data_IF_323338505102
#
_entry.id   IF_323338505102
#
_cell.length_a   1.000
_cell.length_b   1.000
_cell.length_c   1.000
_cell.angle_alpha   90.00
_cell.angle_beta   90.00
_cell.angle_gamma   90.00
#
_symmetry.space_group_name_H-M   'P 1'
#
loop_
_entity.id
_entity.type
_entity.pdbx_description
1 polymer ?
#
# COMPACT_ATOMS: atom_id res chain seq x y z
N UNK A 1 7.64 -16.74 -14.71
CA UNK A 1 8.90 -16.08 -13.57
C UNK A 1 8.53 -17.04 -12.55
N UNK A 2 9.50 -17.62 -11.65
CA UNK A 2 9.20 -17.85 -10.29
C UNK A 2 9.03 -16.18 -9.32
N UNK A 3 8.56 -16.62 -8.22
CA UNK A 3 7.84 -15.78 -7.26
C UNK A 3 9.67 -15.01 -6.86
N UNK A 4 10.49 -16.03 -6.97
CA UNK A 4 11.79 -15.65 -6.34
C UNK A 4 12.37 -14.25 -7.77
N UNK A 5 12.52 -14.85 -8.76
CA UNK A 5 12.93 -13.42 -10.42
C UNK A 5 12.12 -12.55 -10.09
N UNK A 6 10.86 -12.41 -9.50
CA UNK A 6 9.75 -11.45 -9.24
C UNK A 6 10.43 -10.39 -7.94
N UNK A 7 10.83 -11.32 -7.13
CA UNK A 7 11.20 -10.59 -5.66
C UNK A 7 12.62 -9.89 -5.84
N UNK A 8 13.20 -10.82 -6.80
CA UNK A 8 14.81 -10.35 -6.92
C UNK A 8 14.93 -9.13 -7.82
N UNK A 9 14.01 -8.84 -8.90
CA UNK A 9 13.69 -7.86 -10.12
C UNK A 9 13.01 -6.33 -8.99
N UNK A 10 12.10 -6.72 -8.18
CA UNK A 10 11.73 -5.73 -7.31
C UNK A 10 12.43 -5.33 -6.08
N UNK A 11 13.90 -5.90 -5.51
CA UNK A 11 14.74 -5.11 -4.91
C UNK A 11 14.59 -3.37 -5.20
N UNK A 12 15.11 -3.43 -3.84
CA UNK A 12 14.88 -1.70 -3.43
C UNK A 12 13.52 -0.80 -3.57
N UNK A 13 12.66 -1.69 -3.70
CA UNK A 13 11.32 -0.76 -3.87
C UNK A 13 10.64 -1.06 -2.86
N UNK A 14 10.49 -1.85 -2.09
CA UNK A 14 10.06 -1.50 -0.66
C UNK A 14 8.73 -2.40 -0.83
N UNK A 15 8.05 -2.92 0.43
CA UNK A 15 6.23 -3.22 -0.03
C UNK A 15 6.33 -4.16 -0.60
N UNK A 16 7.26 -5.30 -0.58
CA UNK A 16 7.41 -6.53 -0.99
C UNK A 16 6.36 -7.00 -1.33
N UNK A 17 5.46 -7.02 -0.33
CA UNK A 17 3.83 -8.03 -0.67
C UNK A 17 3.17 -7.56 -2.32
N UNK A 18 3.50 -6.04 -2.37
CA UNK A 18 2.43 -5.86 -3.64
C UNK A 18 3.69 -6.40 -4.85
N UNK A 19 4.81 -7.16 -5.06
CA UNK A 19 5.19 -7.90 -5.62
C UNK A 19 4.93 -9.48 -5.72
N UNK A 20 4.63 -10.07 -4.56
CA UNK A 20 3.63 -11.23 -4.40
C UNK A 20 1.99 -11.31 -5.05
N UNK A 21 1.74 -9.96 -4.75
CA UNK A 21 0.52 -9.62 -4.91
C UNK A 21 0.48 -9.73 -6.56
N UNK A 22 1.23 -8.87 -6.98
CA UNK A 22 1.36 -8.62 -8.71
C UNK A 22 1.66 -10.18 -9.47
N UNK A 23 2.56 -10.95 -8.83
CA UNK A 23 2.79 -12.23 -9.23
C UNK A 23 1.60 -13.34 -9.53
N UNK A 24 0.83 -13.15 -7.88
CA UNK A 24 0.00 -14.05 -7.55
C UNK A 24 -1.58 -13.25 -8.54
N UNK A 25 -1.87 -12.39 -8.82
CA UNK A 25 -2.51 -11.48 -9.65
C UNK A 25 -2.02 -12.21 -11.60
N UNK A 26 -1.32 -12.01 -11.47
CA UNK A 26 -0.64 -12.62 -12.96
C UNK A 26 -1.21 -14.16 -13.21
N UNK A 27 -0.42 -15.02 -12.34
CA UNK A 27 -0.92 -16.71 -12.84
C UNK A 27 -2.70 -16.80 -12.20
N UNK A 28 -3.57 -16.02 -11.49
CA UNK A 28 -4.96 -15.92 -11.40
C UNK A 28 -5.50 -15.57 -13.14
N UNK A 29 -4.88 -14.79 -13.61
CA UNK A 29 -5.17 -14.14 -15.05
C UNK A 29 -4.93 -15.26 -16.02
N UNK A 30 -3.29 -15.62 -16.05
CA UNK A 30 -3.41 -16.55 -16.50
C UNK A 30 -4.05 -18.07 -16.83
N UNK A 31 -4.34 -18.90 -15.50
CA UNK A 31 -5.04 -19.57 -15.44
C UNK A 31 -6.68 -19.49 -15.44
N UNK A 32 -7.35 -18.90 -14.79
CA UNK A 32 -8.79 -18.84 -14.91
C UNK A 32 -9.37 -17.52 -16.02
N UNK A 33 -8.60 -17.04 -16.41
CA UNK A 33 -8.85 -15.62 -17.63
C UNK A 33 -8.16 -15.73 -19.11
N UNK A 34 -7.51 -17.35 -19.06
CA UNK A 34 -7.01 -18.03 -20.44
C UNK A 34 -5.32 -16.27 -20.70
N UNK A 35 -4.86 -15.88 -19.73
CA UNK A 35 -4.12 -15.02 -19.86
C UNK A 35 -4.67 -13.40 -20.26
N UNK A 36 -6.35 -13.05 -20.40
CA UNK A 36 -6.75 -12.19 -21.13
C UNK A 36 -7.25 -11.50 -19.73
N UNK A 37 -6.54 -9.92 -19.84
CA UNK A 37 -7.15 -8.96 -18.18
C UNK A 37 -8.95 -9.02 -18.50
N UNK A 38 -9.27 -9.42 -17.51
CA UNK A 38 -10.35 -9.45 -16.91
C UNK A 38 -11.17 -7.61 -17.31
N UNK A 39 -12.45 -7.93 -17.51
CA UNK A 39 -13.33 -6.19 -17.76
C UNK A 39 -14.38 -5.81 -17.16
N UNK A 40 -14.57 -6.87 -16.40
CA UNK A 40 -15.54 -6.78 -15.12
C UNK A 40 -15.10 -6.21 -13.82
N UNK A 41 -15.72 -5.14 -13.09
CA UNK A 41 -15.19 -4.80 -11.68
C UNK A 41 -14.83 -5.92 -10.69
N UNK A 42 -16.07 -7.10 -10.58
CA UNK A 42 -16.17 -7.89 -9.42
C UNK A 42 -14.86 -8.83 -9.84
N UNK A 43 -14.34 -9.41 -11.28
CA UNK A 43 -13.23 -10.21 -11.35
C UNK A 43 -12.14 -8.97 -10.94
N UNK A 44 -11.84 -7.80 -11.71
CA UNK A 44 -10.89 -7.32 -11.39
C UNK A 44 -10.14 -6.73 -9.89
N UNK A 45 -11.65 -6.50 -9.49
CA UNK A 45 -11.28 -6.72 -7.89
C UNK A 45 -10.88 -7.79 -6.92
N UNK A 46 -11.62 -8.67 -7.84
CA UNK A 46 -11.20 -10.16 -6.89
C UNK A 46 -9.71 -10.29 -7.03
N UNK A 47 -8.83 -9.98 -7.82
CA UNK A 47 -7.73 -9.94 -8.46
C UNK A 47 -6.06 -9.73 -6.93
N UNK A 48 -5.35 -10.75 -6.75
CA UNK A 48 -5.06 -10.63 -5.38
C UNK A 48 -4.50 -9.17 -5.33
N UNK A 49 -4.26 -8.41 -4.10
CA UNK A 49 -3.64 -6.77 -3.81
C UNK A 49 -4.54 -5.91 -4.85
N UNK A 50 -5.95 -6.27 -5.64
CA UNK A 50 -6.31 -5.32 -6.36
C UNK A 50 -7.24 -4.50 -5.05
N UNK A 51 -7.18 -3.86 -5.01
CA UNK A 51 -8.45 -2.82 -3.67
C UNK A 51 -9.23 -2.46 -4.90
N UNK A 52 -10.39 -2.13 -4.50
CA UNK A 52 -11.69 -1.27 -4.63
C UNK A 52 -11.06 0.05 -5.73
N UNK A 53 -10.44 0.95 -5.28
CA UNK A 53 -9.74 1.72 -5.89
C UNK A 53 -8.57 1.73 -6.65
N UNK A 54 -8.18 0.51 -6.70
CA UNK A 54 -6.69 -0.06 -7.89
C UNK A 54 -7.93 -0.28 -8.68
N UNK A 55 -9.17 -1.33 -8.39
CA UNK A 55 -10.12 -1.45 -9.66
C UNK A 55 -10.82 -0.82 -10.95
N UNK A 56 -10.69 0.46 -9.26
CA UNK A 56 -11.79 1.21 -10.50
C UNK A 56 -10.53 2.12 -11.19
N UNK A 57 -9.16 2.72 -11.01
CA UNK A 57 -8.25 2.75 -11.65
C UNK A 57 -8.05 2.54 -13.24
N UNK A 58 -7.46 1.09 -12.93
CA UNK A 58 -7.70 0.27 -14.17
C UNK A 58 -8.85 0.23 -14.79
N UNK A 59 -9.69 0.15 -14.41
CA UNK A 59 -11.27 0.46 -15.72
C UNK A 59 -11.04 1.23 -16.10
N UNK A 60 -11.45 3.00 -15.72
CA UNK A 60 -11.45 3.52 -16.02
C UNK A 60 -10.28 4.13 -17.07
N UNK A 61 -9.09 4.01 -16.51
CA UNK A 61 -8.00 4.59 -17.66
C UNK A 61 -7.98 3.63 -18.78
N UNK A 62 -8.33 1.94 -18.78
CA UNK A 62 -8.11 0.91 -19.48
C UNK A 62 -9.66 0.88 -20.72
N UNK A 63 -10.55 1.27 -20.06
CA UNK A 63 -11.97 1.42 -20.77
C UNK A 63 -12.47 2.16 -20.55
N UNK A 64 -12.23 3.26 -20.01
CA UNK A 64 -13.04 4.54 -19.88
C UNK A 64 -14.18 4.45 -19.24
N UNK A 65 -14.56 3.29 -18.51
CA UNK A 65 -16.17 3.30 -17.66
C UNK A 65 -15.76 4.35 -16.60
N UNK A 66 -17.07 4.80 -16.34
CA UNK A 66 -17.60 5.99 -15.48
C UNK A 66 -17.67 5.41 -13.82
N UNK A 67 -16.50 4.76 -13.85
CA UNK A 67 -16.59 4.23 -12.11
C UNK A 67 -15.85 5.86 -11.30
N UNK A 68 -16.30 5.94 -10.31
CA UNK A 68 -15.50 7.05 -9.13
C UNK A 68 -14.25 6.50 -8.70
N UNK A 69 -13.18 7.60 -8.78
CA UNK A 69 -11.88 7.14 -7.56
C UNK A 69 -12.15 7.97 -6.59
N UNK A 70 -11.15 7.00 -5.89
CA UNK A 70 -10.85 7.37 -3.75
C UNK A 70 -9.59 6.96 -3.44
N UNK A 71 -8.19 7.33 -4.14
CA UNK A 71 -7.32 7.14 -3.75
C UNK A 71 -6.98 7.90 -2.80
N UNK A 72 -6.04 8.01 -1.51
CA UNK A 72 -5.15 8.74 -0.75
C UNK A 72 -5.12 10.45 -0.87
N UNK A 73 -4.61 10.55 -2.11
CA UNK A 73 -4.76 12.33 -2.97
C UNK A 73 -6.22 12.69 -2.87
N UNK A 74 -7.35 12.11 -3.76
CA UNK A 74 -8.88 12.32 -4.28
C UNK A 74 -9.81 12.18 -2.37
N UNK A 75 -9.15 11.44 -1.58
CA UNK A 75 -9.53 11.44 -0.44
C UNK A 75 -9.71 12.84 0.41
N UNK A 76 -8.24 13.15 -0.09
CA UNK A 76 -7.71 14.47 0.81
C UNK A 76 -8.09 15.90 0.10
N UNK A 77 -8.33 16.02 -1.28
CA UNK A 77 -8.79 16.66 -2.01
C UNK A 77 -10.33 16.78 -1.81
N UNK A 78 -11.26 15.17 -1.92
CA UNK A 78 -12.55 15.93 -1.31
C UNK A 78 -12.77 16.44 0.06
N UNK A 79 -12.23 15.71 0.62
CA UNK A 79 -11.71 16.24 2.14
C UNK A 79 -11.90 17.56 2.32
N UNK A 80 -10.87 18.06 1.37
CA UNK A 80 -10.86 19.86 1.60
C UNK A 80 -11.82 20.62 0.69
N UNK A 81 -12.43 19.99 -0.27
CA UNK A 81 -13.29 20.92 -0.87
C UNK A 81 -14.54 20.99 -0.02
N UNK A 82 -15.16 19.35 -0.14
CA UNK A 82 -16.24 19.89 0.88
C UNK A 82 -16.47 19.68 2.38
N UNK A 83 -15.11 20.44 2.87
CA UNK A 83 -14.77 19.90 4.45
C UNK A 83 -15.31 18.95 5.24
N UNK A 84 -15.28 17.62 4.78
CA UNK A 84 -15.72 16.53 5.45
C UNK A 84 -14.97 15.96 6.49
N UNK A 85 -15.65 16.27 7.74
CA UNK A 85 -14.87 16.12 8.78
C UNK A 85 -14.79 14.53 8.83
N UNK A 86 -13.72 14.65 10.33
CA UNK A 86 -12.97 13.00 10.61
C UNK A 86 -11.73 12.88 9.74
N UNK A 87 -11.40 11.55 10.00
CA UNK A 87 -10.37 10.81 9.78
C UNK A 87 -10.81 9.74 8.15
N UNK A 88 -9.94 9.95 7.32
CA UNK A 88 -10.64 9.70 5.88
C UNK A 88 -10.76 8.12 5.87
N UNK A 89 -9.73 7.06 7.14
CA UNK A 89 -9.59 5.87 6.82
C UNK A 89 -11.09 4.76 8.03
N UNK A 90 -11.76 6.38 8.57
CA UNK A 90 -12.90 6.35 9.27
C UNK A 90 -13.68 5.35 8.42
N UNK A 91 -14.68 4.19 8.56
CA UNK A 91 -15.71 3.49 7.64
C UNK A 91 -16.50 4.28 7.15
N UNK A 92 -17.14 5.55 8.36
CA UNK A 92 -18.21 6.51 7.99
C UNK A 92 -18.05 7.22 7.25
N UNK A 93 -16.45 7.92 7.70
CA UNK A 93 -15.99 8.88 6.80
C UNK A 93 -15.69 8.19 5.07
N UNK A 94 -15.04 6.99 5.13
CA UNK A 94 -14.87 6.51 3.67
C UNK A 94 -15.70 6.32 2.90
N UNK A 95 -17.04 5.88 3.64
CA UNK A 95 -18.50 5.69 2.61
C UNK A 95 -18.72 7.31 2.56
N UNK A 96 -18.91 8.35 3.06
CA UNK A 96 -19.31 9.40 2.79
C UNK A 96 -18.06 10.04 1.51
N UNK A 97 -16.71 9.98 1.51
CA UNK A 97 -15.96 9.95 0.74
C UNK A 97 -16.31 9.54 -1.08
N UNK A 98 -16.61 8.00 -0.70
CA UNK A 98 -17.38 7.66 -1.63
C UNK A 98 -18.26 7.98 -2.66
N UNK A 99 -19.73 8.40 -1.44
CA UNK A 99 -20.60 9.06 -2.35
C UNK A 99 -20.13 10.63 -2.90
N UNK A 100 -19.36 10.95 -2.25
CA UNK A 100 -18.84 12.46 -3.03
C UNK A 100 -18.22 12.22 -3.99
N UNK A 101 -17.50 11.14 -4.42
CA UNK A 101 -16.91 10.92 -5.35
C UNK A 101 -17.74 10.88 -6.34
N UNK A 102 -18.66 9.82 -6.44
CA UNK A 102 -19.63 9.43 -7.32
C UNK A 102 -20.13 10.50 -8.03
N UNK A 103 -20.50 11.21 -7.10
CA UNK A 103 -21.24 12.59 -7.47
C UNK A 103 -20.57 13.63 -8.04
N UNK A 104 -19.17 13.69 -7.95
CA UNK A 104 -18.30 14.51 -8.99
C UNK A 104 -18.10 13.61 -10.06
N UNK A 105 -18.00 12.75 -10.28
CA UNK A 105 -17.66 11.86 -11.31
C UNK A 105 -18.30 12.16 -12.74
N UNK A 106 -17.75 12.20 -14.05
CA UNK A 106 -18.38 12.61 -15.16
C UNK A 106 -19.24 11.09 -15.77
N UNK A 107 -19.80 11.40 -16.59
CA UNK A 107 -20.11 10.13 -17.68
C UNK A 107 -19.04 9.93 -18.66
N UNK A 108 -18.28 11.05 -19.31
CA UNK A 108 -17.69 11.55 -20.45
C UNK A 108 -16.02 11.62 -19.80
N UNK A 109 -15.02 11.14 -20.42
CA UNK A 109 -13.75 11.27 -20.14
C UNK A 109 -13.25 10.94 -18.41
N UNK A 110 -13.92 10.08 -18.59
CA UNK A 110 -13.48 9.41 -16.79
C UNK A 110 -12.32 9.06 -16.38
N UNK A 111 -11.75 8.84 -17.34
CA UNK A 111 -9.52 8.26 -17.22
C UNK A 111 -8.91 9.61 -17.32
N UNK A 112 -9.29 10.77 -17.69
CA UNK A 112 -8.34 12.28 -17.40
C UNK A 112 -9.60 12.96 -16.28
N UNK A 113 -10.63 12.41 -16.03
CA UNK A 113 -11.20 13.21 -14.93
C UNK A 113 -10.76 12.75 -13.33
N UNK A 114 -10.18 11.59 -13.60
CA UNK A 114 -9.72 10.64 -12.42
C UNK A 114 -7.87 10.77 -12.59
N UNK A 115 -7.43 10.67 -13.36
CA UNK A 115 -5.78 11.31 -13.42
C UNK A 115 -5.70 12.91 -13.19
N UNK A 116 -6.70 13.71 -13.62
CA UNK A 116 -6.46 14.91 -13.04
C UNK A 116 -6.50 14.99 -11.54
N UNK A 117 -7.51 14.41 -10.66
CA UNK A 117 -7.98 14.08 -9.04
C UNK A 117 -6.99 13.86 -8.67
N UNK A 118 -6.18 13.16 -9.34
CA UNK A 118 -4.86 12.12 -8.42
C UNK A 118 -3.33 13.47 -8.46
N UNK A 119 -3.38 14.03 -9.63
CA UNK A 119 -2.18 14.87 -9.88
C UNK A 119 -2.77 16.54 -9.55
N UNK A 120 -3.91 16.94 -8.83
CA UNK A 120 -4.43 17.77 -8.27
C UNK A 120 -3.68 17.54 -6.78
N UNK A 121 -4.28 16.16 -6.44
CA UNK A 121 -4.08 15.86 -4.91
C UNK A 121 -1.90 15.81 -4.96
N UNK A 122 -1.81 14.91 -5.81
CA UNK A 122 -0.25 14.86 -5.74
C UNK A 122 0.40 16.20 -5.81
N UNK A 123 0.62 16.84 -6.49
CA UNK A 123 0.92 18.22 -7.14
C UNK A 123 0.89 19.66 -6.61
N UNK A 124 -0.39 19.61 -5.83
CA UNK A 124 -1.12 21.35 -5.68
C UNK A 124 -1.75 20.99 -4.37
N UNK A 125 -2.79 19.97 -4.48
CA UNK A 125 -3.75 20.09 -3.06
C UNK A 125 -2.77 19.15 -1.80
N UNK A 126 -1.03 19.08 -1.78
CA UNK A 126 -0.70 18.33 -1.30
C UNK A 126 -0.83 18.20 0.61
N UNK A 127 -0.45 17.40 1.14
CA UNK A 127 -0.36 16.60 2.35
C UNK A 127 -0.66 18.31 3.52
N UNK A 128 1.14 18.59 3.66
CA UNK A 128 1.66 19.83 4.41
C UNK A 128 1.63 20.95 3.94
N UNK A 129 1.59 21.74 2.51
CA UNK A 129 1.84 22.47 1.96
C UNK A 129 1.20 22.98 0.61
N UNK A 130 -0.45 23.23 0.70
CA UNK A 130 -0.61 22.89 -0.43
C UNK A 130 -0.85 24.27 -1.27
N UNK A 131 -0.73 23.98 -2.44
CA UNK A 131 -0.65 25.25 -3.32
C UNK A 131 -1.92 26.30 -3.75
N UNK A 132 -3.16 26.36 -2.34
CA UNK A 132 -4.42 26.99 -3.20
C UNK A 132 -4.32 28.31 -4.07
N UNK A 133 -3.39 29.08 -3.89
CA UNK A 133 -3.63 29.87 -5.19
C UNK A 133 -3.26 29.43 -7.05
N UNK A 134 -2.76 28.37 -6.94
CA UNK A 134 -2.82 27.72 -8.16
C UNK A 134 -3.51 25.96 -8.65
N UNK A 135 -4.63 25.95 -7.14
CA UNK A 135 -5.57 24.84 -7.25
C UNK A 135 -6.87 25.55 -8.22
N UNK A 136 -7.40 24.75 -9.29
CA UNK A 136 -8.72 25.33 -9.96
C UNK A 136 -9.33 25.08 -9.37
N UNK A 137 -9.68 24.40 -8.26
CA UNK A 137 -11.12 24.38 -7.34
C UNK A 137 -11.03 25.24 -5.95
N UNK A 138 -9.90 25.82 -6.48
CA UNK A 138 -10.07 27.39 -4.63
C UNK A 138 -11.23 28.04 -4.88
N UNK A 139 -11.47 28.75 -5.79
CA UNK A 139 -12.80 29.25 -5.69
C UNK A 139 -14.06 28.75 -5.16
N UNK A 140 -14.51 27.18 -5.10
CA UNK A 140 -15.24 26.58 -4.36
C UNK A 140 -15.11 25.69 -3.63
N UNK A 141 -13.83 25.28 -2.95
CA UNK A 141 -13.12 24.81 -1.87
C UNK A 141 -13.42 25.70 -0.45
N UNK A 142 -14.29 24.36 0.20
CA UNK A 142 -14.79 24.90 1.51
C UNK A 142 -13.76 24.93 2.44
N UNK A 143 -12.47 24.19 2.56
CA UNK A 143 -11.29 24.26 3.33
C UNK A 143 -10.80 25.51 3.14
N UNK A 144 -10.78 25.95 2.00
CA UNK A 144 -10.21 26.77 1.29
C UNK A 144 -10.93 28.21 1.85
N UNK A 145 -11.91 28.50 1.73
CA UNK A 145 -13.14 29.51 2.33
C UNK A 145 -12.75 29.65 3.74
N UNK A 146 -12.82 28.56 4.39
CA UNK A 146 -12.77 28.76 5.57
C UNK A 146 -11.40 28.85 6.66
N UNK A 147 -10.19 28.92 5.60
CA UNK A 147 -8.48 28.78 6.01
C UNK A 147 -8.63 27.85 6.61
N UNK A 148 -8.95 26.74 6.82
CA UNK A 148 -9.12 25.13 7.86
C UNK A 148 -8.07 23.80 6.94
N UNK A 149 -7.67 24.53 5.61
CA UNK A 149 -7.09 22.89 4.96
C UNK A 149 -6.72 22.37 5.66
N UNK A 150 -5.76 22.50 7.08
CA UNK A 150 -5.12 21.91 8.11
C UNK A 150 -6.23 21.12 8.98
N UNK A 151 -7.29 21.08 8.91
CA UNK A 151 -8.27 20.45 9.54
C UNK A 151 -8.79 18.92 8.58
N UNK A 152 -8.51 19.30 7.53
CA UNK A 152 -9.13 18.09 6.46
C UNK A 152 -7.78 17.41 5.84
N UNK A 153 -8.11 16.26 5.42
CA UNK A 153 -9.10 15.54 5.93
C UNK A 153 -8.28 15.33 7.91
N UNK A 154 -9.25 14.99 8.89
CA UNK A 154 -8.90 14.65 10.29
C UNK A 154 -8.11 13.62 10.32
N UNK A 155 -6.83 13.81 11.49
CA UNK A 155 -5.63 13.32 11.90
C UNK A 155 -5.98 11.86 12.17
N UNK A 156 -5.40 10.44 11.64
CA UNK A 156 -5.25 9.18 11.92
C UNK A 156 -5.13 9.32 13.56
N UNK A 157 -6.20 8.33 14.57
CA UNK A 157 -5.80 8.02 15.87
C UNK A 157 -4.66 7.33 15.56
N UNK A 158 -3.80 8.01 16.86
CA UNK A 158 -2.47 7.56 16.96
C UNK A 158 -3.12 6.17 17.81
N UNK A 159 -1.98 5.08 17.26
CA UNK A 159 -1.96 3.65 17.57
C UNK A 159 -0.44 3.71 18.71
N UNK A 160 -0.35 3.05 19.98
CA UNK A 160 1.07 2.92 19.94
C UNK A 160 1.55 1.32 19.19
N UNK A 161 2.56 1.72 19.13
CA UNK A 161 3.18 0.55 17.74
C UNK A 161 3.55 -0.67 18.69
N UNK A 162 3.68 -1.68 18.99
CA UNK A 162 3.89 -3.12 19.64
C UNK A 162 5.50 -3.19 19.15
N UNK A 163 6.04 -3.15 20.50
CA UNK A 163 8.11 -3.10 20.60
C UNK A 163 8.01 -4.68 20.44
N UNK A 164 8.85 -5.36 19.65
CA UNK A 164 9.03 -6.76 19.34
C UNK A 164 10.39 -6.72 19.49
N UNK A 165 11.34 -7.91 20.32
CA UNK A 165 12.90 -8.05 20.77
C UNK A 165 12.69 -9.46 19.81
N UNK A 166 13.83 -9.34 18.80
CA UNK A 166 14.09 -10.64 18.11
C UNK A 166 15.35 -10.82 18.17
N UNK A 167 16.11 -12.20 17.78
CA UNK A 167 17.72 -12.92 18.07
C UNK A 167 17.60 -13.11 16.92
N UNK A 168 18.87 -13.00 16.05
CA UNK A 168 19.44 -13.08 14.95
C UNK A 168 20.46 -14.37 14.98
N UNK A 169 20.73 -15.35 14.47
CA UNK A 169 22.01 -15.70 14.19
C UNK A 169 22.49 -15.92 12.96
N UNK A 170 23.50 -15.31 12.82
CA UNK A 170 24.51 -15.20 11.81
C UNK A 170 26.05 -16.37 12.26
N UNK A 171 25.51 -16.97 10.90
CA UNK A 171 26.46 -18.67 10.96
C UNK A 171 26.89 -18.38 9.52
N UNK A 172 28.17 -18.31 10.22
CA UNK A 172 29.49 -18.23 8.72
C UNK A 172 30.15 -19.53 8.57
N UNK A 173 30.58 -19.59 7.51
CA UNK A 173 31.51 -20.90 7.39
C UNK A 173 32.34 -21.33 6.07
N UNK A 174 33.42 -20.70 6.14
CA UNK A 174 34.32 -20.71 4.80
C UNK A 174 33.86 -19.81 3.94
N UNK A 175 33.67 -18.79 4.21
CA UNK A 175 33.24 -17.07 3.25
C UNK A 175 31.77 -17.23 3.15
N UNK A 176 30.88 -18.39 3.41
CA UNK A 176 29.76 -18.72 3.37
C UNK A 176 28.23 -18.21 4.97
N UNK A 177 27.19 -17.54 4.26
CA UNK A 177 26.58 -17.55 5.26
C UNK A 177 25.16 -18.33 5.47
N UNK A 178 25.12 -18.71 6.49
CA UNK A 178 23.11 -19.43 6.22
C UNK A 178 21.94 -18.44 6.43
N UNK A 179 21.12 -18.56 5.38
CA UNK A 179 19.96 -17.49 5.44
C UNK A 179 18.93 -18.56 5.33
N UNK A 180 17.66 -18.47 5.78
CA UNK A 180 16.74 -18.79 5.66
C UNK A 180 15.24 -17.92 4.52
N UNK A 181 14.77 -18.94 3.92
CA UNK A 181 13.61 -18.26 3.45
C UNK A 181 12.49 -18.02 4.39
N UNK A 182 12.29 -16.49 4.48
CA UNK A 182 10.97 -16.52 5.30
C UNK A 182 9.44 -17.22 5.33
N UNK A 183 8.27 -17.14 5.64
CA UNK A 183 7.17 -17.66 4.78
C UNK A 183 6.80 -16.43 4.46
N UNK A 184 5.89 -16.96 3.29
CA UNK A 184 5.20 -16.01 2.00
C UNK A 184 4.16 -14.86 3.02
N UNK A 185 4.05 -14.91 4.04
CA UNK A 185 3.14 -13.98 5.10
C UNK A 185 4.04 -13.43 6.22
N UNK A 186 3.48 -12.24 6.69
CA UNK A 186 4.31 -11.18 7.42
C UNK A 186 5.27 -10.33 6.94
N UNK A 187 6.00 -9.82 8.19
CA UNK A 187 7.43 -8.73 7.68
C UNK A 187 8.18 -9.38 6.52
N UNK A 188 8.86 -9.15 5.55
CA UNK A 188 9.61 -9.25 4.86
C UNK A 188 9.39 -10.93 4.25
N UNK A 189 7.93 -11.38 3.94
CA UNK A 189 7.84 -12.45 4.01
C UNK A 189 8.31 -13.09 2.27
N UNK A 190 8.94 -14.23 2.36
CA UNK A 190 9.60 -14.87 1.18
C UNK A 190 10.69 -14.27 0.89
N UNK A 191 11.26 -13.54 1.28
CA UNK A 191 12.61 -12.77 1.64
C UNK A 191 13.88 -13.93 2.44
N UNK A 192 15.00 -14.16 1.95
CA UNK A 192 16.00 -14.47 2.81
C UNK A 192 16.31 -13.74 4.21
N UNK A 193 16.69 -14.24 5.08
CA UNK A 193 17.15 -13.49 6.27
C UNK A 193 17.78 -14.47 7.08
N UNK A 194 18.88 -14.32 8.25
CA UNK A 194 19.45 -14.63 9.18
C UNK A 194 18.63 -15.70 9.80
N UNK A 195 18.49 -16.70 10.29
CA UNK A 195 17.93 -17.49 11.46
C UNK A 195 17.31 -16.65 12.54
N UNK A 196 16.15 -16.34 12.59
CA UNK A 196 15.67 -15.48 13.59
C UNK A 196 14.76 -16.44 14.74
N UNK A 197 14.82 -15.98 16.33
CA UNK A 197 14.41 -16.14 17.53
C UNK A 197 13.84 -15.36 18.17
N UNK A 198 12.54 -15.74 18.75
CA UNK A 198 11.77 -15.22 19.46
C UNK A 198 12.32 -14.26 20.53
N UNK A 199 13.53 -15.63 21.20
CA UNK A 199 13.34 -15.39 22.55
C UNK A 199 15.08 -15.96 22.67
N UNK A 200 15.65 -14.97 23.50
CA UNK A 200 17.41 -15.68 23.75
C UNK A 200 17.57 -17.46 23.98
N UNK A 201 16.12 -17.95 24.88
CA UNK A 201 16.67 -19.05 25.15
C UNK A 201 16.50 -20.42 24.12
N UNK A 202 15.28 -19.82 23.49
CA UNK A 202 15.27 -20.69 22.11
C UNK A 202 16.55 -20.59 21.16
N UNK A 203 17.14 -19.63 20.82
CA UNK A 203 18.73 -19.63 20.07
C UNK A 203 19.61 -20.28 20.64
N UNK A 204 19.86 -19.93 22.05
CA UNK A 204 20.77 -21.23 22.93
C UNK A 204 20.83 -22.19 23.21
N UNK A 205 19.38 -23.14 22.88
CA UNK A 205 19.15 -24.35 22.80
C UNK A 205 19.25 -24.75 21.18
N UNK A 206 19.34 -23.93 20.34
CA UNK A 206 19.92 -23.79 19.32
C UNK A 206 20.88 -24.17 18.77
N UNK A 207 21.55 -23.18 19.44
CA UNK A 207 23.21 -23.36 19.46
C UNK A 207 23.52 -24.63 20.11
N UNK A 208 23.33 -25.21 21.38
CA UNK A 208 23.80 -26.42 21.91
C UNK A 208 23.42 -27.48 21.00
N UNK A 209 22.08 -27.54 20.56
CA UNK A 209 21.49 -28.97 19.78
C UNK A 209 22.79 -28.92 18.57
N UNK A 210 23.09 -27.85 18.08
CA UNK A 210 24.47 -27.65 16.36
C UNK A 210 25.73 -27.95 17.44
N UNK A 211 25.91 -28.46 18.19
CA UNK A 211 27.09 -28.40 18.95
C UNK A 211 27.93 -27.14 18.58
N UNK A 212 27.47 -26.05 18.42
CA UNK A 212 27.98 -24.35 18.70
C UNK A 212 28.06 -23.59 20.18
N UNK A 213 29.69 -24.36 20.54
CA UNK A 213 29.94 -23.52 21.94
C UNK A 213 30.58 -22.28 21.89
N UNK A 214 30.98 -21.79 20.86
CA UNK A 214 31.54 -20.05 21.04
C UNK A 214 30.98 -19.35 20.06
N UNK A 215 30.58 -18.01 20.38
CA UNK A 215 30.01 -17.15 19.89
C UNK A 215 30.07 -16.16 20.32
N UNK A 216 30.02 -14.75 19.29
CA UNK A 216 29.95 -13.55 19.47
C UNK A 216 28.36 -12.86 19.82
N UNK A 217 28.30 -11.83 20.97
CA UNK A 217 26.65 -11.48 20.81
C UNK A 217 27.10 -10.06 20.89
N UNK A 218 25.79 -9.87 19.58
CA UNK A 218 26.18 -7.26 19.62
C UNK A 218 24.52 -7.47 20.25
N UNK A 219 24.18 -6.23 20.53
CA UNK A 219 22.97 -5.68 21.02
C UNK A 219 22.91 -4.31 20.03
N UNK A 220 21.99 -4.18 19.13
CA UNK A 220 21.56 -3.57 18.31
C UNK A 220 20.38 -2.28 18.73
#
# INVERSE_FOLDING_TARGET
ASQDEVLHLWTGLGYYARARNLHQAAQTIRDEYQGEFPTQFEQVWALTGVGRSTAVAILSSVQNQPYPILDGNVKRVLSRYFAVEGWSGEKKVENQLWQLSEQVTPTTRVAEFNQAMMDIGSAICTRTKPKCDLCPLSNDCLANKLEKWTEFPGKKPKKSLPEKQSYFLILSHQGKVWLEQRESKGLWGGLYCFPQFDDKQTLLNFLKEQGITEYQEWVT
#
